data_IF_131466849829
#
_entry.id   IF_131466849829
#
_cell.length_a   1.000
_cell.length_b   1.000
_cell.length_c   1.000
_cell.angle_alpha   90.00
_cell.angle_beta   90.00
_cell.angle_gamma   90.00
#
_symmetry.space_group_name_H-M   'P 1'
#
loop_
_entity.id
_entity.type
_entity.pdbx_description
1 polymer ?
#
# COMPACT_ATOMS: atom_id res chain seq x y z
N UNK A 1 2.23 12.84 5.54
CA UNK A 1 1.22 11.61 5.57
C UNK A 1 -0.30 12.22 5.00
N UNK A 2 -0.95 11.65 4.17
CA UNK A 2 -1.81 11.48 3.81
C UNK A 2 -2.89 10.25 4.16
N UNK A 3 -4.06 11.01 4.47
CA UNK A 3 -4.91 9.72 4.77
C UNK A 3 -6.33 10.16 4.37
N UNK A 4 -6.74 8.77 3.54
CA UNK A 4 -8.26 8.99 2.63
C UNK A 4 -8.73 7.12 2.64
N UNK A 5 -10.04 7.91 1.35
CA UNK A 5 -10.66 6.20 0.52
C UNK A 5 -9.92 5.86 -0.47
N UNK A 6 -9.59 5.14 -0.75
CA UNK A 6 -9.23 4.65 -2.07
C UNK A 6 -10.37 4.80 -3.22
N UNK A 7 -11.47 4.07 -2.58
CA UNK A 7 -12.31 4.28 -3.49
C UNK A 7 -13.15 6.21 -3.52
N UNK A 8 -12.70 6.66 -3.39
CA UNK A 8 -12.65 8.30 -3.32
C UNK A 8 -11.48 9.20 -3.62
N UNK A 9 -10.66 8.72 -4.44
CA UNK A 9 -9.40 9.79 -4.46
C UNK A 9 -9.76 11.17 -4.84
N UNK A 10 -9.41 12.31 -4.05
CA UNK A 10 -9.21 13.50 -4.32
C UNK A 10 -8.64 14.13 -5.32
N UNK A 11 -9.39 14.93 -5.93
CA UNK A 11 -8.83 15.91 -7.22
C UNK A 11 -7.68 16.72 -7.30
N UNK A 12 -7.25 16.83 -5.66
CA UNK A 12 -5.74 17.10 -5.61
C UNK A 12 -4.90 16.38 -5.19
N UNK A 13 -4.74 14.66 -5.15
CA UNK A 13 -3.82 13.62 -5.16
C UNK A 13 -2.94 13.76 -6.83
N UNK A 14 -1.95 13.95 -6.24
CA UNK A 14 -0.77 13.30 -7.43
C UNK A 14 -0.41 12.65 -8.15
N UNK A 15 -0.78 12.86 -9.68
CA UNK A 15 -1.10 11.78 -10.66
C UNK A 15 -0.55 10.59 -10.39
N UNK A 16 0.64 10.22 -9.74
CA UNK A 16 1.72 9.38 -9.75
C UNK A 16 1.24 8.90 -8.34
N UNK A 17 0.80 9.60 -7.77
CA UNK A 17 -0.22 8.28 -6.80
C UNK A 17 -1.39 7.71 -7.01
N UNK A 18 -2.16 8.78 -7.27
CA UNK A 18 -3.57 8.25 -8.36
C UNK A 18 -3.17 7.16 -8.74
N UNK A 19 -2.36 7.01 -9.67
CA UNK A 19 -2.15 5.99 -11.01
C UNK A 19 -1.77 4.91 -9.91
N UNK A 20 -0.70 4.80 -9.23
CA UNK A 20 -0.48 4.06 -8.47
C UNK A 20 -1.81 2.97 -7.81
N UNK A 21 -2.30 3.97 -6.95
CA UNK A 21 -3.48 3.34 -5.91
C UNK A 21 -4.70 2.64 -7.46
N UNK A 22 -4.90 3.43 -8.37
CA UNK A 22 -6.13 3.08 -9.13
C UNK A 22 -4.85 1.68 -9.86
N UNK A 23 -4.05 1.57 -9.81
CA UNK A 23 -3.27 -0.10 -10.38
C UNK A 23 -3.82 -1.33 -9.29
N UNK A 24 -3.15 -0.80 -8.23
CA UNK A 24 -3.43 -1.67 -7.10
C UNK A 24 -5.07 -2.32 -6.82
N UNK A 25 -5.59 -1.31 -6.90
CA UNK A 25 -6.97 -1.61 -6.78
C UNK A 25 -7.78 -2.16 -8.08
N UNK A 26 -7.01 -2.25 -9.43
CA UNK A 26 -7.31 -3.27 -10.43
C UNK A 26 -7.10 -3.99 -10.38
N UNK A 27 -6.06 -4.48 -9.79
CA UNK A 27 -4.96 -6.01 -10.00
C UNK A 27 -5.01 -6.50 -8.86
N UNK A 28 -5.19 -5.75 -8.07
CA UNK A 28 -4.85 -6.75 -6.32
C UNK A 28 -6.23 -7.22 -5.93
N UNK A 29 -6.54 -8.62 -5.67
CA UNK A 29 -7.48 -9.22 -5.60
C UNK A 29 -7.17 -10.35 -4.43
N UNK A 30 -8.19 -10.70 -3.56
CA UNK A 30 -7.49 -11.80 -2.32
C UNK A 30 -7.33 -13.07 -2.80
N UNK A 31 -7.05 -13.44 -4.85
CA UNK A 31 -6.48 -14.76 -5.09
C UNK A 31 -4.98 -14.13 -5.38
N UNK A 32 -4.82 -12.77 -5.62
CA UNK A 32 -3.41 -12.77 -5.84
C UNK A 32 -2.30 -13.12 -4.67
N UNK A 33 -0.96 -13.53 -4.97
CA UNK A 33 -0.22 -13.96 -3.92
C UNK A 33 0.69 -13.17 -2.85
N UNK A 34 0.87 -13.64 -2.10
CA UNK A 34 1.70 -12.78 -0.81
C UNK A 34 2.68 -12.60 -1.54
N UNK A 35 3.98 -11.76 -1.16
CA UNK A 35 4.79 -11.21 -1.59
C UNK A 35 5.23 -9.80 -2.47
N UNK A 36 6.29 -9.44 -3.02
CA UNK A 36 6.63 -8.41 -3.64
C UNK A 36 6.16 -8.86 -4.89
N UNK A 37 5.51 -7.44 -5.73
CA UNK A 37 4.81 -7.54 -6.94
C UNK A 37 5.32 -6.15 -7.92
N UNK A 38 6.35 -6.64 -8.51
CA UNK A 38 7.16 -5.08 -9.60
C UNK A 38 5.78 -4.71 -10.39
N UNK A 39 5.87 -3.08 -10.11
CA UNK A 39 4.82 -2.48 -11.43
C UNK A 39 5.40 -2.05 -12.47
N UNK A 40 6.80 -1.55 -12.08
CA UNK A 40 7.76 -0.74 -12.82
C UNK A 40 9.45 -0.94 -11.70
N UNK A 41 9.88 -2.80 -12.07
CA UNK A 41 10.89 -3.19 -11.08
C UNK A 41 10.82 -2.55 -10.16
N UNK A 42 12.02 -1.58 -9.74
CA UNK A 42 11.88 -1.14 -8.82
C UNK A 42 11.87 -0.22 -8.57
N UNK A 43 11.64 0.76 -9.40
CA UNK A 43 10.68 2.10 -8.75
C UNK A 43 9.56 2.28 -8.30
N UNK A 44 8.63 1.29 -8.35
CA UNK A 44 7.44 0.81 -8.13
C UNK A 44 6.76 -0.61 -7.98
N UNK A 45 6.36 -1.20 -6.73
CA UNK A 45 6.28 -2.17 -6.52
C UNK A 45 5.13 -2.29 -5.17
N UNK A 46 4.29 -3.61 -5.00
CA UNK A 46 3.83 -3.46 -3.75
C UNK A 46 3.82 -4.77 -3.33
N UNK A 47 3.95 -5.18 -1.99
CA UNK A 47 3.54 -5.69 -0.95
C UNK A 47 2.31 -6.24 -0.83
N UNK A 48 2.14 -7.57 -1.09
CA UNK A 48 1.08 -7.66 -0.31
C UNK A 48 1.42 -9.00 0.44
N UNK A 49 0.90 -8.33 2.27
CA UNK A 49 0.95 -9.21 3.70
C UNK A 49 -0.20 -9.63 3.79
N UNK A 50 0.10 -10.60 4.60
CA UNK A 50 -1.66 -10.86 5.63
C UNK A 50 -1.02 -11.37 6.59
N UNK A 51 -0.63 -10.43 7.45
CA UNK A 51 -0.24 -10.38 9.19
C UNK A 51 -1.54 -10.82 10.31
N UNK A 52 -1.08 -11.24 11.29
CA UNK A 52 -2.00 -11.51 12.48
C UNK A 52 -1.34 -10.46 13.34
N UNK A 53 -2.14 -9.37 12.99
CA UNK A 53 -1.66 -8.21 14.16
C UNK A 53 -0.52 -8.53 15.48
N UNK A 54 0.78 -8.21 15.19
CA UNK A 54 1.68 -8.78 16.12
C UNK A 54 1.43 -7.36 17.13
N UNK A 55 1.69 -7.23 18.26
CA UNK A 55 2.05 -5.98 18.99
C UNK A 55 2.63 -4.84 18.78
N UNK A 56 2.22 -3.89 19.37
CA UNK A 56 2.94 -2.40 18.83
C UNK A 56 4.41 -2.49 19.51
N UNK A 57 4.56 -3.22 20.13
CA UNK A 57 6.02 -3.10 20.92
C UNK A 57 7.05 -3.82 20.28
N UNK A 58 6.71 -4.63 19.44
CA UNK A 58 7.53 -5.32 18.96
C UNK A 58 7.90 -4.76 17.24
N UNK A 59 6.80 -3.62 17.41
CA UNK A 59 7.51 -2.89 15.52
C UNK A 59 8.59 -1.70 15.98
N UNK A 60 9.17 -2.15 15.22
CA UNK A 60 11.10 -1.34 14.68
C UNK A 60 10.04 0.15 13.92
N UNK A 61 10.34 1.33 14.31
CA UNK A 61 10.29 2.39 13.45
C UNK A 61 11.12 1.88 12.12
N UNK A 62 10.50 1.97 11.08
CA UNK A 62 11.35 1.51 9.74
C UNK A 62 11.05 2.94 8.99
N UNK A 63 12.28 3.78 8.98
CA UNK A 63 12.37 4.35 8.00
C UNK A 63 12.98 4.27 6.83
N UNK A 64 12.27 5.15 5.61
CA UNK A 64 12.43 4.92 4.34
C UNK A 64 12.64 5.87 3.59
N UNK A 65 14.11 5.87 3.47
CA UNK A 65 15.36 7.03 2.80
C UNK A 65 14.71 7.05 1.21
N UNK A 66 14.40 5.95 0.51
CA UNK A 66 14.18 6.02 -1.00
C UNK A 66 12.86 6.19 -1.75
N UNK A 67 11.95 5.44 -0.48
CA UNK A 67 10.72 5.19 -0.97
C UNK A 67 9.33 5.78 -0.44
N UNK A 68 8.09 6.65 -0.98
CA UNK A 68 6.66 6.88 -0.02
C UNK A 68 6.24 5.89 -0.09
N UNK A 69 5.94 5.65 1.02
CA UNK A 69 4.86 4.16 1.39
C UNK A 69 3.44 4.78 0.87
N UNK A 70 2.75 3.88 0.48
CA UNK A 70 1.21 3.93 0.87
C UNK A 70 0.71 2.82 1.20
N UNK A 71 -0.39 2.64 2.26
CA UNK A 71 -0.14 1.69 3.02
C UNK A 71 -2.00 1.65 2.62
N UNK A 72 -2.32 0.76 1.84
CA UNK A 72 -3.50 0.22 1.87
C UNK A 72 -4.20 -1.31 2.44
N UNK A 73 -5.17 -0.81 3.32
CA UNK A 73 -5.88 -2.09 4.14
C UNK A 73 -7.37 -2.67 3.18
N UNK A 74 -6.96 -3.70 2.49
CA UNK A 74 -7.44 -4.51 1.83
C UNK A 74 -8.89 -5.51 2.10
N UNK A 75 -8.20 -5.76 3.31
CA UNK A 75 -9.39 -6.42 4.43
C UNK A 75 -9.29 -6.55 5.59
N UNK A 76 -10.06 -6.12 6.36
CA UNK A 76 -10.44 -5.51 7.85
C UNK A 76 -10.10 -4.62 8.46
N UNK A 77 -9.74 -4.27 9.56
CA UNK A 77 -9.37 -2.90 10.30
C UNK A 77 -7.84 -3.12 10.56
N UNK A 78 -7.15 -1.92 10.51
CA UNK A 78 -5.71 -1.97 11.20
C UNK A 78 -6.18 -0.48 12.04
N UNK A 79 -5.62 -0.54 13.34
CA UNK A 79 -5.69 0.58 14.16
C UNK A 79 -4.82 0.51 15.15
#
# INVERSE_FOLDING_TARGET
MIIGNIHHLQPWLPAALREAIEHVIAQVSEATPLGKHAIDGDNLFYLISEDTTEPQAARRAEYHARYLDIQIVLRGSEG
#
